data_IF_882658470300
#
_entry.id   IF_882658470300
#
_cell.length_a   1.000
_cell.length_b   1.000
_cell.length_c   1.000
_cell.angle_alpha   90.00
_cell.angle_beta   90.00
_cell.angle_gamma   90.00
#
_symmetry.space_group_name_H-M   'P 1'
#
loop_
_entity.id
_entity.type
_entity.pdbx_description
1 polymer ?
#
# COMPACT_ATOMS: atom_id res chain seq x y z
N UNK A 1 47.98 -5.29 6.65
CA UNK A 1 47.91 -6.50 8.31
C UNK A 1 47.94 -5.62 9.56
N UNK A 2 47.03 -4.97 9.47
CA UNK A 2 46.67 -4.66 10.94
C UNK A 2 44.99 -5.33 11.35
N UNK A 3 44.31 -6.04 11.49
CA UNK A 3 44.53 -6.21 13.35
C UNK A 3 42.97 -6.31 13.58
N UNK A 4 42.12 -6.76 13.72
CA UNK A 4 40.68 -6.74 14.34
C UNK A 4 40.65 -7.52 15.89
N UNK A 5 39.89 -6.03 16.63
CA UNK A 5 39.52 -6.30 18.04
C UNK A 5 38.11 -5.31 18.04
N UNK A 6 37.49 -5.71 18.59
CA UNK A 6 36.41 -5.34 19.43
C UNK A 6 35.03 -5.12 18.86
N UNK A 7 34.31 -6.26 19.09
CA UNK A 7 32.90 -6.66 19.34
C UNK A 7 32.15 -4.86 19.28
N UNK A 8 31.41 -4.09 18.59
CA UNK A 8 30.59 -2.94 18.94
C UNK A 8 29.08 -3.42 19.87
N UNK A 9 29.64 -3.01 21.51
CA UNK A 9 28.20 -2.95 21.96
C UNK A 9 26.74 -2.61 21.39
N UNK A 10 26.28 -3.36 21.01
CA UNK A 10 24.89 -3.03 20.91
C UNK A 10 24.26 -2.78 22.08
N UNK A 11 23.88 -1.65 22.46
CA UNK A 11 22.67 -0.74 23.19
C UNK A 11 23.21 0.31 23.43
N UNK A 12 22.50 1.34 22.69
CA UNK A 12 21.28 2.57 23.17
C UNK A 12 20.67 3.40 21.62
N UNK A 13 19.15 3.20 21.55
CA UNK A 13 18.58 4.20 20.65
C UNK A 13 17.91 3.44 19.65
N UNK A 14 16.74 2.25 19.85
CA UNK A 14 15.51 1.81 19.15
C UNK A 14 14.92 2.70 19.78
N UNK A 15 13.42 3.56 18.84
CA UNK A 15 12.86 4.14 19.55
C UNK A 15 11.73 3.08 19.76
N UNK A 16 10.64 3.56 20.67
CA UNK A 16 9.24 3.18 20.71
C UNK A 16 8.46 3.17 20.04
N UNK A 17 8.21 2.62 18.59
CA UNK A 17 7.23 3.54 17.63
C UNK A 17 6.91 2.20 16.90
N UNK A 18 7.67 0.77 16.56
CA UNK A 18 7.69 -0.13 15.75
C UNK A 18 7.00 -1.24 16.00
N UNK A 19 6.53 -1.31 17.24
CA UNK A 19 4.98 -1.97 17.59
C UNK A 19 3.58 -1.46 17.67
N UNK A 20 3.45 -0.31 16.78
CA UNK A 20 1.91 0.56 16.84
C UNK A 20 1.63 -0.03 15.35
N UNK A 21 2.48 0.37 14.48
CA UNK A 21 2.55 0.48 13.05
C UNK A 21 1.65 -0.86 12.18
N UNK A 22 2.01 -2.23 13.42
CA UNK A 22 1.72 -3.69 12.62
C UNK A 22 0.17 -3.92 12.95
N UNK A 23 -0.30 -2.98 13.63
CA UNK A 23 -1.65 -3.09 14.13
C UNK A 23 -2.52 -2.31 13.62
N UNK A 24 -2.32 -0.99 12.62
CA UNK A 24 -2.84 -0.14 12.35
C UNK A 24 -3.10 -0.68 11.24
N UNK A 25 -4.41 -0.64 10.49
CA UNK A 25 -4.68 -1.18 9.29
C UNK A 25 -4.59 -0.44 8.31
N UNK A 26 -4.42 -0.65 7.55
CA UNK A 26 -3.82 -0.09 6.17
C UNK A 26 -4.51 1.16 5.58
N UNK A 27 -4.22 2.55 6.19
CA UNK A 27 -4.74 3.78 6.05
C UNK A 27 -4.95 4.21 4.31
N UNK A 28 -5.66 4.26 3.80
CA UNK A 28 -5.46 4.62 2.56
C UNK A 28 -5.38 6.28 2.29
N UNK A 29 -4.62 7.02 1.45
CA UNK A 29 -4.94 8.42 1.18
C UNK A 29 -6.07 8.34 -0.01
N UNK A 30 -6.80 9.73 -0.36
CA UNK A 30 -8.38 9.54 -0.68
C UNK A 30 -8.11 9.58 -2.13
N UNK A 31 -7.14 9.44 -2.51
CA UNK A 31 -7.15 8.47 -4.58
C UNK A 31 -6.66 7.82 -3.90
N UNK A 32 -6.24 6.75 -3.41
CA UNK A 32 -6.36 5.39 -3.07
C UNK A 32 -7.72 4.60 -2.90
N UNK A 33 -8.14 5.60 -2.60
CA UNK A 33 -9.94 5.15 -1.59
C UNK A 33 -10.68 5.49 -3.25
N UNK A 34 -10.60 6.27 -3.62
CA UNK A 34 -11.37 7.07 -4.95
C UNK A 34 -11.00 5.55 -5.68
N UNK A 35 -9.69 5.04 -6.33
CA UNK A 35 -9.20 4.35 -7.18
C UNK A 35 -9.80 3.01 -6.89
N UNK A 36 -9.98 2.36 -5.25
CA UNK A 36 -10.37 1.42 -4.78
C UNK A 36 -11.92 1.25 -5.00
N UNK A 37 -12.53 2.17 -5.10
CA UNK A 37 -14.12 2.43 -5.11
C UNK A 37 -14.46 2.48 -6.64
N UNK A 38 -13.58 2.42 -7.13
CA UNK A 38 -14.46 2.83 -8.83
C UNK A 38 -13.49 1.50 -8.93
N UNK A 39 -12.52 0.70 -8.90
CA UNK A 39 -12.28 -0.83 -8.71
C UNK A 39 -13.50 -1.86 -8.19
N UNK A 40 -14.00 -1.39 -7.07
CA UNK A 40 -15.29 -2.20 -6.64
C UNK A 40 -16.05 -2.22 -7.23
N UNK A 41 -16.42 -1.27 -8.03
CA UNK A 41 -17.80 -0.95 -8.99
C UNK A 41 -17.34 -1.55 -10.59
N UNK A 42 -15.78 -2.30 -10.43
CA UNK A 42 -15.88 -2.43 -11.69
C UNK A 42 -15.49 -1.58 -13.06
N UNK A 43 -14.51 -0.42 -12.66
CA UNK A 43 -13.79 0.26 -13.57
C UNK A 43 -12.41 0.05 -14.08
N UNK A 44 -12.43 0.46 -15.11
CA UNK A 44 -11.34 0.13 -15.78
C UNK A 44 -10.44 1.43 -15.53
N UNK A 45 -8.91 1.35 -15.96
CA UNK A 45 -7.85 2.19 -15.44
C UNK A 45 -8.17 3.23 -16.39
N UNK A 46 -8.44 3.01 -17.43
CA UNK A 46 -9.20 4.32 -18.39
C UNK A 46 -9.86 5.06 -18.15
N UNK A 47 -11.46 4.70 -17.44
CA UNK A 47 -11.89 5.11 -16.36
C UNK A 47 -11.55 5.92 -15.77
N UNK A 48 -10.98 5.06 -14.26
CA UNK A 48 -10.27 6.03 -13.51
C UNK A 48 -9.58 7.08 -13.58
N UNK A 49 -8.49 6.39 -14.81
CA UNK A 49 -7.24 7.91 -15.29
C UNK A 49 -8.17 9.19 -15.82
N UNK A 50 -9.08 9.04 -16.34
CA UNK A 50 -10.28 10.22 -16.77
C UNK A 50 -10.92 11.23 -15.81
N UNK A 51 -11.57 10.17 -14.96
CA UNK A 51 -12.20 10.42 -13.53
C UNK A 51 -11.32 11.08 -12.96
N UNK A 52 -10.30 10.85 -12.74
CA UNK A 52 -9.21 11.18 -11.51
C UNK A 52 -8.53 12.46 -12.45
N UNK A 53 -8.36 13.05 -13.31
CA UNK A 53 -7.30 13.53 -14.23
C UNK A 53 -6.47 13.25 -14.36
N UNK A 54 -5.66 11.62 -13.78
CA UNK A 54 -4.13 11.22 -14.19
C UNK A 54 -3.94 10.69 -14.96
N UNK A 55 -2.96 10.35 -15.59
CA UNK A 55 -2.31 9.46 -16.52
C UNK A 55 -2.29 7.47 -15.84
N UNK A 56 -3.18 6.93 -17.14
CA UNK A 56 -3.54 5.18 -17.10
C UNK A 56 -2.17 4.93 -16.35
N UNK A 57 -0.94 4.98 -16.45
CA UNK A 57 0.59 4.58 -16.16
C UNK A 57 0.28 4.55 -15.05
N UNK A 58 -0.23 6.11 -14.15
CA UNK A 58 -0.26 6.39 -12.08
C UNK A 58 -1.31 5.40 -12.03
N UNK A 59 -2.14 5.41 -12.60
CA UNK A 59 -3.82 4.18 -11.95
C UNK A 59 -3.03 2.70 -12.05
N UNK A 60 -2.30 2.28 -12.75
CA UNK A 60 -2.03 0.91 -13.10
C UNK A 60 -0.33 0.83 -11.92
N UNK A 61 0.52 1.68 -12.05
CA UNK A 61 1.05 1.65 -10.62
C UNK A 61 0.39 1.66 -9.21
N UNK A 62 -0.52 2.44 -8.77
CA UNK A 62 -0.76 2.62 -7.77
C UNK A 62 -1.85 1.65 -7.81
N UNK A 63 -2.66 0.88 -8.26
CA UNK A 63 -3.34 -0.50 -8.35
C UNK A 63 -2.54 -1.55 -8.42
N UNK A 64 -1.41 -1.71 -8.82
CA UNK A 64 -0.39 -2.91 -7.99
C UNK A 64 0.60 -2.46 -6.83
N UNK A 65 0.57 -1.51 -6.60
CA UNK A 65 0.95 -0.95 -4.94
C UNK A 65 0.03 -1.31 -4.03
N UNK A 66 -1.09 -1.10 -4.63
CA UNK A 66 -2.51 -1.84 -3.78
C UNK A 66 -2.73 -2.93 -3.40
N UNK A 67 -2.19 -3.89 -4.46
CA UNK A 67 -2.48 -5.40 -4.70
C UNK A 67 -1.42 -5.80 -3.95
N UNK A 68 0.00 -5.13 -3.86
CA UNK A 68 1.00 -5.88 -3.24
C UNK A 68 0.88 -5.15 -1.67
N UNK A 69 0.20 -4.70 -1.34
CA UNK A 69 0.26 -4.08 0.33
C UNK A 69 -0.97 -4.68 0.74
N UNK A 70 -2.00 -5.61 0.09
CA UNK A 70 -2.90 -6.33 0.18
C UNK A 70 -2.39 -7.89 0.34
N UNK A 71 -1.45 -7.84 -0.66
CA UNK A 71 -1.56 -9.81 -0.86
C UNK A 71 -2.72 -9.72 -2.34
N UNK A 72 -3.15 -9.03 -2.82
CA UNK A 72 -4.37 -9.19 -3.66
C UNK A 72 -3.72 -9.67 -5.16
N UNK A 73 -4.17 -11.30 -5.51
CA UNK A 73 -3.70 -11.88 -6.65
C UNK A 73 -4.16 -11.14 -8.05
N UNK A 74 -5.50 -10.12 -7.99
CA UNK A 74 -5.58 -9.55 -8.98
C UNK A 74 -6.18 -8.23 -8.79
N UNK A 75 -6.76 -7.15 -9.46
CA UNK A 75 -7.66 -5.71 -9.62
C UNK A 75 -8.94 -6.54 -8.98
N UNK A 76 -9.62 -7.68 -9.33
CA UNK A 76 -10.73 -7.57 -8.93
C UNK A 76 -10.57 -8.26 -7.25
N UNK A 77 -9.86 -9.00 -6.95
CA UNK A 77 -9.74 -9.16 -5.61
C UNK A 77 -9.23 -7.78 -5.00
N UNK A 78 -8.53 -6.99 -5.49
CA UNK A 78 -8.43 -5.84 -4.55
C UNK A 78 -9.93 -5.31 -4.31
N UNK A 79 -10.69 -4.99 -4.94
CA UNK A 79 -12.30 -4.51 -5.33
C UNK A 79 -12.51 -5.30 -4.77
N UNK A 80 -12.71 -6.03 -4.14
CA UNK A 80 -13.85 -7.19 -3.43
C UNK A 80 -12.95 -7.57 -1.68
N UNK A 81 -11.78 -7.35 -1.95
CA UNK A 81 -10.93 -6.87 -0.40
C UNK A 81 -11.10 -5.85 0.04
N UNK A 82 -11.30 -4.58 -0.48
CA UNK A 82 -11.51 -3.39 -0.22
C UNK A 82 -13.45 -3.41 0.34
N UNK A 83 -13.89 -3.72 -0.27
CA UNK A 83 -15.10 -3.61 0.72
C UNK A 83 -15.17 -4.85 1.61
N UNK A 84 -14.52 -6.19 1.71
CA UNK A 84 -14.07 -6.92 3.14
C UNK A 84 -13.84 -5.88 4.06
N UNK A 85 -12.68 -4.81 3.61
CA UNK A 85 -11.57 -4.29 4.97
C UNK A 85 -12.52 -3.10 5.11
N UNK A 86 -13.77 -2.68 4.76
CA UNK A 86 -14.57 -1.01 4.81
C UNK A 86 -13.71 -0.57 4.41
N UNK A 87 -12.86 -0.22 3.29
CA UNK A 87 -12.75 0.52 2.43
C UNK A 87 -13.23 1.60 1.74
N UNK A 88 -14.49 1.14 1.38
CA UNK A 88 -15.50 1.55 0.77
C UNK A 88 -15.94 2.83 1.46
#
# INVERSE_FOLDING_TARGET
MWGVTAAATVARGQEPGERQSFREGVRLNERQTLIVGMLAEGASDTQIARRLYIGQRTVQREVAALMALVGAASRFALGAEAALRGWL
#
